data_IF_819424894057
#
_entry.id   IF_819424894057
#
_cell.length_a   1.000
_cell.length_b   1.000
_cell.length_c   1.000
_cell.angle_alpha   90.00
_cell.angle_beta   90.00
_cell.angle_gamma   90.00
#
_symmetry.space_group_name_H-M   'P 1'
#
loop_
_entity.id
_entity.type
_entity.pdbx_description
1 polymer ?
#
# COMPACT_ATOMS: atom_id res chain seq x y z
N UNK A 1 19.22 70.13 -4.12
CA UNK A 1 20.03 68.64 -4.07
C UNK A 1 19.03 67.83 -2.77
N UNK A 2 17.86 67.80 -2.28
CA UNK A 2 17.68 66.85 -1.20
C UNK A 2 16.55 65.70 -1.37
N UNK A 3 15.62 66.21 -2.46
CA UNK A 3 14.30 65.91 -3.30
C UNK A 3 14.52 64.65 -3.92
N UNK A 4 15.29 64.19 -4.46
CA UNK A 4 15.99 62.93 -5.38
C UNK A 4 16.38 62.04 -4.59
N UNK A 5 17.10 62.07 -3.47
CA UNK A 5 17.13 60.34 -2.60
C UNK A 5 15.92 59.99 -2.20
N UNK A 6 14.90 60.86 -1.98
CA UNK A 6 14.08 60.39 -0.97
C UNK A 6 12.77 59.46 -1.82
N UNK A 7 12.64 59.37 -3.14
CA UNK A 7 12.09 58.73 -4.16
C UNK A 7 12.82 57.71 -4.63
N UNK A 8 13.71 57.59 -4.78
CA UNK A 8 14.83 56.09 -4.34
C UNK A 8 14.45 55.31 -3.47
N UNK A 9 14.63 55.39 -2.38
CA UNK A 9 14.31 54.41 -1.34
C UNK A 9 12.57 54.28 -1.29
N UNK A 10 12.00 54.84 -1.46
CA UNK A 10 10.39 54.34 -1.34
C UNK A 10 10.25 53.06 -2.93
N UNK A 11 10.76 53.57 -3.56
CA UNK A 11 10.91 52.33 -4.89
C UNK A 11 11.55 50.96 -4.43
N UNK A 12 12.53 51.25 -3.53
CA UNK A 12 13.17 50.33 -3.17
C UNK A 12 12.69 49.01 -1.94
N UNK A 13 12.02 49.69 -1.60
CA UNK A 13 11.29 49.17 -0.26
C UNK A 13 9.76 48.22 -1.06
N UNK A 14 9.31 49.05 -2.03
CA UNK A 14 7.90 48.68 -2.60
C UNK A 14 8.25 47.53 -3.19
N UNK A 15 9.13 47.41 -3.70
CA UNK A 15 9.68 46.72 -5.08
C UNK A 15 10.24 44.96 -3.80
N UNK A 16 10.83 45.34 -2.69
CA UNK A 16 11.33 44.15 -1.82
C UNK A 16 9.75 43.52 -1.39
N UNK A 17 8.60 44.42 -0.55
CA UNK A 17 7.39 43.83 -0.45
C UNK A 17 6.65 42.85 -1.20
N UNK A 18 7.06 43.16 -2.66
CA UNK A 18 6.15 42.75 -3.50
C UNK A 18 6.95 41.07 -4.18
N UNK A 19 8.31 41.17 -4.26
CA UNK A 19 9.13 39.93 -4.25
C UNK A 19 8.51 39.36 -3.28
N UNK A 20 8.49 39.27 -1.81
CA UNK A 20 8.26 38.51 -0.63
C UNK A 20 6.92 37.86 -0.49
N UNK A 21 5.69 38.75 -0.88
CA UNK A 21 4.62 38.28 -1.03
C UNK A 21 4.15 37.19 -1.89
N UNK A 22 5.16 37.28 -3.59
CA UNK A 22 4.88 36.11 -4.57
C UNK A 22 5.90 34.99 -4.24
N UNK A 23 6.52 35.43 -3.38
CA UNK A 23 7.70 33.98 -2.83
C UNK A 23 6.78 33.33 -1.72
N UNK A 24 6.17 34.07 -0.69
CA UNK A 24 5.17 33.33 0.27
C UNK A 24 4.04 32.81 -0.41
N UNK A 25 3.61 33.13 -1.67
CA UNK A 25 1.95 32.46 -2.38
C UNK A 25 2.88 31.27 -2.56
N UNK A 26 3.87 31.53 -3.81
CA UNK A 26 4.40 30.14 -4.02
C UNK A 26 4.89 28.71 -3.34
N UNK A 27 5.21 29.12 -1.91
CA UNK A 27 5.41 28.32 -0.87
C UNK A 27 4.42 27.69 0.01
N UNK A 28 3.10 28.37 -0.33
CA UNK A 28 2.03 27.67 0.39
C UNK A 28 0.98 27.05 -0.13
N UNK A 29 1.72 27.12 -1.64
CA UNK A 29 1.24 26.30 -3.11
C UNK A 29 1.53 24.65 -2.90
N UNK A 30 2.83 24.72 -2.40
CA UNK A 30 3.82 23.28 -2.38
C UNK A 30 2.99 22.13 -1.44
N UNK A 31 2.75 22.98 -0.48
CA UNK A 31 2.52 22.28 0.95
C UNK A 31 1.36 21.64 0.83
N UNK A 32 0.26 22.15 -0.12
CA UNK A 32 -1.08 21.40 -0.52
C UNK A 32 -0.91 20.22 -1.45
N UNK A 33 -0.02 19.95 -1.47
CA UNK A 33 0.04 18.63 -2.43
C UNK A 33 0.48 17.96 -1.87
N UNK A 34 0.79 17.56 -0.27
CA UNK A 34 1.07 15.92 0.36
C UNK A 34 0.69 16.00 0.62
N UNK A 35 -1.42 15.17 0.58
CA UNK A 35 -2.21 14.59 1.22
C UNK A 35 -1.28 13.24 1.07
N UNK A 36 -1.16 12.47 2.41
CA UNK A 36 -0.83 11.82 2.57
C UNK A 36 -2.35 10.62 2.01
N UNK A 37 -1.68 9.72 1.19
CA UNK A 37 -2.69 8.44 1.09
C UNK A 37 -2.98 7.53 2.48
N UNK A 38 -3.80 8.00 3.17
CA UNK A 38 -4.45 7.34 4.52
C UNK A 38 -4.30 5.69 3.72
N UNK A 39 -3.24 4.92 3.76
CA UNK A 39 -3.15 3.63 4.00
C UNK A 39 -4.16 3.08 5.24
N UNK A 40 -5.06 2.19 4.63
CA UNK A 40 -5.87 1.61 5.91
C UNK A 40 -5.22 1.32 6.89
N UNK A 41 -4.95 1.30 8.20
CA UNK A 41 -4.10 0.77 9.31
C UNK A 41 -3.75 -0.61 9.09
N UNK A 42 -2.93 -1.24 8.86
CA UNK A 42 -2.69 -2.37 8.77
C UNK A 42 -2.84 -3.29 7.32
N UNK A 43 -3.21 -2.55 6.37
CA UNK A 43 -3.02 -3.22 4.95
C UNK A 43 -2.18 -2.51 3.58
N UNK A 44 -1.00 -3.34 3.64
CA UNK A 44 0.28 -2.93 2.58
C UNK A 44 -0.73 -2.93 1.03
N UNK A 45 -0.52 -1.87 0.52
CA UNK A 45 -1.05 -1.43 -1.21
C UNK A 45 -0.18 -1.58 -2.01
N UNK A 46 0.62 -2.59 -2.81
CA UNK A 46 1.33 -2.30 -4.06
C UNK A 46 0.39 -2.59 -5.13
N UNK A 47 1.15 -1.39 -6.10
CA UNK A 47 0.18 -1.16 -7.32
C UNK A 47 0.98 -2.37 -8.33
N UNK A 48 0.32 -2.71 -9.45
CA UNK A 48 1.13 -3.74 -10.21
C UNK A 48 1.35 -2.80 -11.77
N UNK A 49 2.22 -3.37 -12.50
CA UNK A 49 2.67 -2.84 -14.05
C UNK A 49 1.86 -3.60 -14.68
N UNK A 50 1.51 -4.51 -13.98
CA UNK A 50 0.41 -5.34 -15.30
C UNK A 50 -0.90 -5.55 -15.11
N UNK A 51 -2.03 -5.85 -16.04
CA UNK A 51 -2.97 -5.83 -16.51
C UNK A 51 -3.33 -7.01 -14.81
N UNK A 52 -5.25 -6.67 -14.60
CA UNK A 52 -5.93 -7.75 -13.49
C UNK A 52 -5.61 -9.23 -13.54
N UNK A 53 -5.89 -9.66 -14.59
CA UNK A 53 -5.62 -11.29 -15.18
C UNK A 53 -4.11 -11.89 -14.98
N UNK A 54 -3.15 -11.08 -15.51
CA UNK A 54 -1.60 -11.56 -15.52
C UNK A 54 -1.19 -11.06 -14.22
N UNK A 55 -1.75 -9.78 -13.48
CA UNK A 55 -1.19 -9.64 -11.91
C UNK A 55 -1.72 -11.16 -11.06
N UNK A 56 -2.77 -11.80 -11.54
CA UNK A 56 -3.63 -12.69 -10.68
C UNK A 56 -2.92 -14.33 -10.80
N UNK A 57 -2.38 -14.45 -11.85
CA UNK A 57 -1.54 -15.55 -12.92
C UNK A 57 -0.11 -15.83 -12.05
N UNK A 58 0.57 -13.80 -12.72
CA UNK A 58 1.63 -13.71 -11.67
C UNK A 58 2.06 -14.52 -10.57
N UNK A 59 1.04 -13.59 -9.48
CA UNK A 59 0.76 -14.04 -8.15
C UNK A 59 0.70 -15.55 -7.88
N UNK A 60 -0.14 -16.03 -8.28
CA UNK A 60 -0.13 -17.73 -8.27
C UNK A 60 1.34 -18.38 -8.30
N UNK A 61 1.90 -17.92 -9.89
CA UNK A 61 3.20 -18.70 -10.24
C UNK A 61 4.57 -18.39 -9.05
N UNK A 62 4.34 -16.99 -8.84
CA UNK A 62 5.58 -16.82 -7.60
C UNK A 62 5.27 -17.60 -6.38
N UNK A 63 3.73 -17.66 -5.58
CA UNK A 63 3.31 -18.24 -4.83
C UNK A 63 4.08 -19.86 -4.30
N UNK A 64 3.65 -20.90 -5.85
CA UNK A 64 4.64 -22.28 -6.20
C UNK A 64 5.73 -22.02 -6.14
N UNK A 65 6.44 -20.81 -7.04
CA UNK A 65 7.92 -21.03 -6.69
C UNK A 65 8.15 -20.90 -5.43
N UNK A 66 7.59 -20.42 -4.56
CA UNK A 66 7.98 -19.85 -3.69
C UNK A 66 7.47 -21.31 -2.24
N UNK A 67 7.15 -22.39 -3.19
CA UNK A 67 6.84 -23.49 -2.11
C UNK A 67 5.30 -23.25 -1.32
N UNK A 68 4.81 -21.93 -1.67
CA UNK A 68 3.11 -21.78 -0.39
C UNK A 68 2.28 -22.91 -1.06
N UNK A 69 1.34 -23.34 -0.79
CA UNK A 69 0.29 -23.77 -0.88
C UNK A 69 -0.89 -22.53 -0.99
N UNK A 70 -1.41 -22.87 -2.18
CA UNK A 70 -2.39 -22.14 -2.26
C UNK A 70 -4.34 -22.95 -2.19
N UNK A 71 -4.59 -22.65 -1.13
CA UNK A 71 -5.68 -23.02 -0.58
C UNK A 71 -7.22 -22.50 -1.45
N UNK A 72 -7.43 -21.67 -1.91
CA UNK A 72 -8.19 -21.08 -2.60
C UNK A 72 -7.96 -19.76 -3.59
N UNK A 73 -8.72 -19.38 -4.44
CA UNK A 73 -9.10 -18.78 -5.44
C UNK A 73 -9.86 -17.66 -5.36
N UNK A 74 -10.76 -16.97 -4.76
CA UNK A 74 -12.21 -16.77 -4.25
C UNK A 74 -12.51 -15.33 -5.13
N UNK A 75 -13.16 -15.06 -6.61
CA UNK A 75 -13.25 -14.49 -7.70
C UNK A 75 -14.47 -13.44 -7.28
N UNK A 76 -14.29 -13.05 -6.07
CA UNK A 76 -15.68 -11.77 -5.75
C UNK A 76 -16.17 -10.69 -6.96
N UNK A 77 -15.75 -10.76 -7.81
CA UNK A 77 -16.31 -9.77 -8.81
C UNK A 77 -17.39 -10.55 -9.31
N UNK A 78 -17.27 -11.93 -10.08
CA UNK A 78 -17.44 -13.06 -10.11
C UNK A 78 -18.67 -13.31 -9.46
N UNK A 79 -18.56 -13.65 -8.17
CA UNK A 79 -19.45 -13.92 -7.10
C UNK A 79 -20.69 -12.92 -7.23
N UNK A 80 -20.35 -11.53 -7.20
CA UNK A 80 -21.02 -10.02 -6.98
C UNK A 80 -21.85 -10.13 -8.41
N UNK A 81 -21.46 -10.70 -9.45
CA UNK A 81 -22.53 -10.80 -10.79
C UNK A 81 -23.21 -11.65 -10.60
N UNK A 82 -23.39 -12.79 -10.05
CA UNK A 82 -24.48 -13.70 -9.89
C UNK A 82 -25.67 -13.08 -9.28
N UNK A 83 -25.23 -12.41 -8.36
CA UNK A 83 -26.83 -11.39 -7.51
C UNK A 83 -26.81 -10.22 -7.90
N UNK A 84 -26.38 -9.54 -9.08
CA UNK A 84 -26.59 -8.73 -10.36
C UNK A 84 -26.07 -7.71 -9.67
N UNK A 85 -25.13 -7.70 -8.94
CA UNK A 85 -24.03 -6.41 -8.11
C UNK A 85 -23.15 -6.63 -9.34
N UNK A 86 -22.87 -4.95 -10.34
CA UNK A 86 -21.53 -5.04 -10.61
C UNK A 86 -20.60 -4.71 -9.94
N UNK A 87 -19.30 -5.41 -9.82
CA UNK A 87 -18.17 -5.01 -8.82
C UNK A 87 -17.12 -5.28 -9.76
N UNK A 88 -16.05 -3.95 -9.56
CA UNK A 88 -14.49 -3.90 -10.38
C UNK A 88 -13.93 -5.55 -10.47
N UNK A 89 -12.92 -5.91 -11.07
CA UNK A 89 -12.50 -6.87 -10.56
C UNK A 89 -11.68 -7.22 -9.51
N UNK A 90 -11.87 -8.11 -8.94
CA UNK A 90 -11.48 -7.95 -7.61
C UNK A 90 -11.40 -9.62 -7.18
N UNK A 91 -10.12 -10.14 -6.81
CA UNK A 91 -10.23 -11.96 -6.53
C UNK A 91 -9.04 -12.03 -5.30
N UNK A 92 -9.68 -12.72 -4.59
CA UNK A 92 -8.56 -13.08 -3.07
C UNK A 92 -7.99 -14.53 -3.62
N UNK A 93 -6.42 -14.42 -3.39
CA UNK A 93 -6.18 -15.54 -2.88
C UNK A 93 -5.30 -16.06 -2.01
N UNK A 94 -5.88 -16.83 -1.65
CA UNK A 94 -5.41 -17.70 -0.12
C UNK A 94 -4.45 -18.30 -0.11
N UNK A 95 -3.08 -18.33 0.67
CA UNK A 95 -1.95 -19.13 0.61
C UNK A 95 -1.50 -19.53 2.07
N UNK A 96 -0.49 -20.20 2.12
CA UNK A 96 0.54 -20.41 3.10
C UNK A 96 1.23 -21.60 3.12
N UNK A 97 2.28 -21.50 3.80
CA UNK A 97 3.01 -22.62 4.33
C UNK A 97 3.09 -23.08 6.13
N UNK A 98 2.67 -24.59 6.17
CA UNK A 98 2.88 -24.63 7.79
C UNK A 98 4.16 -24.57 8.25
N UNK A 99 5.12 -24.77 7.49
CA UNK A 99 6.72 -24.27 8.50
C UNK A 99 6.59 -22.63 8.87
N UNK A 100 5.81 -22.05 8.45
CA UNK A 100 6.28 -20.30 8.51
C UNK A 100 4.71 -20.04 9.53
N UNK A 101 3.67 -20.60 9.13
CA UNK A 101 2.33 -19.96 10.35
C UNK A 101 2.69 -21.07 11.33
N UNK A 102 2.79 -22.43 11.44
CA UNK A 102 2.68 -22.63 13.02
C UNK A 102 3.35 -22.64 13.85
N UNK A 103 4.56 -21.85 13.55
CA UNK A 103 5.67 -21.50 14.56
C UNK A 103 4.64 -20.24 15.19
N UNK A 104 4.44 -19.39 14.30
CA UNK A 104 3.51 -18.03 15.04
C UNK A 104 2.54 -18.23 15.55
N UNK A 105 1.80 -19.32 15.27
CA UNK A 105 0.10 -20.13 16.39
C UNK A 105 0.81 -20.82 17.26
N UNK A 106 2.01 -21.13 17.26
CA UNK A 106 2.49 -21.58 19.05
C UNK A 106 2.78 -20.21 19.67
N UNK A 107 3.47 -19.12 19.30
CA UNK A 107 3.85 -17.96 19.74
C UNK A 107 2.54 -17.15 20.81
N UNK A 108 1.04 -17.40 19.57
CA UNK A 108 0.17 -16.91 19.61
C UNK A 108 -1.37 -17.29 19.16
N UNK A 109 -1.86 -18.59 19.77
CA UNK A 109 -2.85 -19.09 19.05
C UNK A 109 -3.76 -18.52 18.11
N UNK A 110 -4.63 -17.39 19.28
CA UNK A 110 -5.27 -16.52 17.94
C UNK A 110 -5.20 -16.05 16.61
N UNK A 111 -3.80 -15.55 16.59
CA UNK A 111 -3.30 -15.56 15.12
C UNK A 111 -3.61 -16.01 13.78
N UNK A 112 -4.37 -17.74 13.98
CA UNK A 112 -4.94 -18.62 13.12
C UNK A 112 -6.06 -18.00 12.99
N UNK A 113 -6.52 -16.67 13.42
CA UNK A 113 -7.94 -15.87 12.84
C UNK A 113 -7.84 -15.30 11.56
N UNK A 114 -6.35 -14.87 11.38
CA UNK A 114 -5.69 -14.28 10.21
C UNK A 114 -5.08 -14.95 9.37
N UNK A 115 -4.80 -16.06 9.75
CA UNK A 115 -4.16 -17.06 8.75
C UNK A 115 -4.91 -17.76 7.92
N UNK A 116 -4.67 -18.70 6.65
CA UNK A 116 -3.58 -18.41 6.10
C UNK A 116 -3.62 -17.35 5.66
N UNK A 117 -2.35 -16.63 5.05
CA UNK A 117 -1.97 -15.37 4.49
C UNK A 117 -2.95 -15.44 3.41
N UNK A 118 -3.52 -13.96 2.52
CA UNK A 118 -4.83 -13.31 1.94
C UNK A 118 -3.93 -12.20 1.18
N UNK A 119 -3.76 -12.17 -0.52
CA UNK A 119 -3.50 -11.28 -1.21
C UNK A 119 -4.71 -11.17 -2.00
N UNK A 120 -4.99 -9.85 -1.68
CA UNK A 120 -6.06 -9.40 -2.96
C UNK A 120 -5.73 -8.77 -3.72
N UNK A 121 -6.19 -9.05 -5.28
CA UNK A 121 -5.80 -8.68 -6.90
C UNK A 121 -7.40 -7.49 -7.27
N UNK A 122 -6.87 -6.43 -7.23
CA UNK A 122 -8.01 -5.35 -7.40
C UNK A 122 -7.78 -4.41 -8.29
N UNK A 123 -8.97 -3.86 -8.80
CA UNK A 123 -8.95 -2.88 -10.00
C UNK A 123 -9.72 -1.78 -9.04
N UNK A 124 -8.90 -0.30 -8.87
CA UNK A 124 -9.85 0.86 -8.49
C UNK A 124 -10.56 1.69 -9.40
N UNK A 125 -11.05 2.80 -9.14
CA UNK A 125 -11.86 3.86 -9.94
C UNK A 125 -11.10 4.29 -11.37
N UNK A 126 -9.95 4.19 -11.69
CA UNK A 126 -8.85 4.46 -12.63
C UNK A 126 -8.60 3.24 -13.25
N UNK A 127 -9.16 2.02 -13.19
CA UNK A 127 -8.41 1.13 -13.61
C UNK A 127 -7.19 0.42 -13.30
N UNK A 128 -6.57 0.91 -12.48
CA UNK A 128 -4.94 0.62 -11.82
C UNK A 128 -5.09 -0.80 -11.36
N UNK A 129 -4.51 -1.56 -11.37
CA UNK A 129 -4.32 -2.54 -10.56
C UNK A 129 -3.47 -2.68 -9.21
N UNK A 130 -3.68 -3.14 -8.27
CA UNK A 130 -3.31 -3.38 -7.00
C UNK A 130 -3.61 -4.77 -6.34
N UNK A 131 -2.01 -5.34 -5.70
CA UNK A 131 -1.75 -5.89 -4.44
C UNK A 131 -2.29 -5.74 -3.80
N UNK A 132 -2.93 -6.01 -2.37
CA UNK A 132 -3.12 -6.17 -1.00
C UNK A 132 -3.16 -7.18 -0.36
N UNK A 133 -2.37 -7.08 0.72
CA UNK A 133 -2.11 -7.62 1.75
C UNK A 133 -2.22 -7.27 3.40
N UNK A 134 -2.97 -8.13 4.70
CA UNK A 134 -2.56 -7.46 5.95
C UNK A 134 -1.14 -7.71 6.25
N UNK A 135 -0.59 -6.42 6.41
CA UNK A 135 0.43 -6.14 7.42
C UNK A 135 1.01 -7.37 8.75
N UNK A 136 2.00 -8.01 8.66
CA UNK A 136 1.99 -8.36 9.92
C UNK A 136 2.54 -8.03 10.95
N UNK A 137 3.16 -6.92 10.77
CA UNK A 137 3.30 -6.21 11.97
C UNK A 137 1.90 -5.39 12.73
N UNK A 138 0.38 -5.28 11.85
CA UNK A 138 -0.34 -5.28 12.47
C UNK A 138 -1.30 -6.33 13.25
N UNK A 139 -0.37 -7.57 12.57
CA UNK A 139 -1.22 -8.97 13.08
C UNK A 139 -0.02 -9.14 14.32
N UNK A 140 0.94 -9.25 14.27
CA UNK A 140 1.32 -8.74 15.85
C UNK A 140 1.09 -7.94 16.55
N UNK A 141 0.34 -6.80 16.32
CA UNK A 141 -0.34 -5.92 17.30
C UNK A 141 -1.28 -6.23 17.79
N UNK A 142 -2.45 -6.89 17.04
CA UNK A 142 -3.58 -7.29 17.11
C UNK A 142 -3.85 -8.17 17.73
N UNK A 143 -2.75 -8.86 17.67
CA UNK A 143 -2.81 -10.31 18.01
C UNK A 143 -2.45 -10.38 19.91
N UNK A 144 -1.52 -9.39 19.87
CA UNK A 144 -0.50 -9.48 21.41
C UNK A 144 0.68 -9.97 21.26
N UNK A 145 1.09 -10.75 20.20
CA UNK A 145 2.10 -11.69 19.65
C UNK A 145 3.59 -10.68 19.99
N UNK A 146 4.29 -11.61 20.84
CA UNK A 146 5.30 -11.59 21.68
C UNK A 146 6.69 -12.72 21.57
N UNK A 147 7.90 -12.16 21.33
CA UNK A 147 8.59 -13.45 21.71
C UNK A 147 8.68 -14.28 20.45
N UNK A 148 8.55 -13.31 19.38
CA UNK A 148 8.58 -14.49 17.70
C UNK A 148 8.69 -13.04 16.77
N UNK A 149 9.29 -12.05 17.27
CA UNK A 149 9.73 -11.10 16.25
C UNK A 149 10.16 -11.63 15.24
N UNK A 150 11.09 -12.19 14.62
CA UNK A 150 11.92 -12.93 14.28
C UNK A 150 11.14 -13.61 13.00
N UNK A 151 10.13 -14.40 13.54
CA UNK A 151 9.34 -14.98 13.02
C UNK A 151 8.43 -14.11 11.63
N UNK A 152 7.74 -12.74 12.84
CA UNK A 152 7.52 -11.94 11.98
C UNK A 152 8.19 -10.92 11.11
N UNK A 153 9.18 -10.98 11.23
CA UNK A 153 9.95 -9.98 10.10
C UNK A 153 10.15 -10.72 9.34
N UNK A 154 10.58 -12.46 9.42
CA UNK A 154 10.69 -13.34 8.43
C UNK A 154 9.34 -13.34 7.19
N UNK A 155 8.14 -13.34 7.49
CA UNK A 155 6.58 -13.22 6.95
C UNK A 155 6.60 -11.89 6.27
N UNK A 156 7.45 -10.18 6.83
CA UNK A 156 7.18 -9.41 6.52
C UNK A 156 8.08 -9.34 5.08
N UNK A 157 9.06 -9.82 5.22
CA UNK A 157 10.05 -9.63 4.09
C UNK A 157 9.84 -10.91 3.24
N UNK A 158 8.99 -11.89 3.49
CA UNK A 158 8.49 -12.95 2.33
C UNK A 158 7.60 -12.08 1.60
N UNK A 159 6.76 -11.72 2.17
CA UNK A 159 5.29 -11.19 1.56
C UNK A 159 5.51 -10.04 0.90
N UNK A 160 6.51 -9.10 1.31
CA UNK A 160 7.46 -7.96 0.22
C UNK A 160 8.07 -8.17 -0.69
N UNK A 161 8.59 -9.47 -0.87
CA UNK A 161 9.64 -10.15 -1.83
C UNK A 161 8.41 -10.49 -3.33
N UNK A 162 7.89 -11.33 -2.53
CA UNK A 162 6.27 -12.14 -3.22
C UNK A 162 5.24 -11.24 -4.30
N UNK A 163 5.33 -10.32 -3.44
CA UNK A 163 4.18 -9.06 -4.27
C UNK A 163 4.94 -8.31 -4.89
N UNK A 164 6.50 -7.85 -4.50
CA UNK A 164 7.14 -7.26 -5.62
C UNK A 164 7.25 -8.12 -6.48
N UNK A 165 7.38 -9.27 -6.42
CA UNK A 165 8.06 -10.16 -7.56
C UNK A 165 6.80 -10.14 -8.83
N UNK A 166 5.29 -10.05 -8.14
CA UNK A 166 4.38 -10.71 -9.03
C UNK A 166 3.87 -9.04 -9.67
N UNK A 167 4.43 -7.96 -9.55
CA UNK A 167 3.66 -6.57 -9.47
C UNK A 167 4.66 -5.91 -10.11
N UNK A 168 6.18 -6.28 -10.79
CA UNK A 168 6.90 -5.76 -11.27
C UNK A 168 7.65 -6.45 -12.09
N UNK A 169 7.89 -5.72 -13.49
CA UNK A 169 8.61 -6.12 -14.87
C UNK A 169 9.97 -6.52 -14.17
#
# INVERSE_FOLDING_TARGET
MVTMKFTMLADVVSNQGEKMKKTIFAAVWIVFLAIPAMAADGVVHVSSAFNFEETADRMESILNEKGMTIFNRIKHSEGAAKVGIELRKTELIIFGNPKVGSPLMKCQQSVALDLPQKALIWEDDRAKVWISYNDPRYLEKRHNISGCEEVILKIEKALAGIVKAASTK
#
